data_IF_108686408963
#
_entry.id   IF_108686408963
#
_cell.length_a   1.000
_cell.length_b   1.000
_cell.length_c   1.000
_cell.angle_alpha   90.00
_cell.angle_beta   90.00
_cell.angle_gamma   90.00
#
_symmetry.space_group_name_H-M   'P 1'
#
loop_
_entity.id
_entity.type
_entity.pdbx_description
1 polymer ?
#
# COMPACT_ATOMS: atom_id res chain seq x y z
N UNK A 1 -8.79 -29.62 -41.14
CA UNK A 1 -8.35 -28.14 -40.22
C UNK A 1 -9.51 -28.02 -39.17
N UNK A 2 -9.68 -28.18 -38.22
CA UNK A 2 -10.79 -28.03 -37.53
C UNK A 2 -10.26 -28.61 -35.87
N UNK A 3 -9.42 -27.68 -35.57
CA UNK A 3 -9.65 -27.67 -33.90
C UNK A 3 -9.90 -26.04 -33.28
N UNK A 4 -10.73 -25.31 -33.93
CA UNK A 4 -10.92 -23.94 -33.74
C UNK A 4 -12.44 -23.97 -32.72
N UNK A 5 -13.70 -24.78 -32.50
CA UNK A 5 -14.98 -24.61 -32.81
C UNK A 5 -15.29 -25.21 -30.96
N UNK A 6 -14.38 -24.89 -30.24
CA UNK A 6 -14.91 -25.18 -29.16
C UNK A 6 -14.20 -24.92 -27.74
N UNK A 7 -14.62 -23.22 -27.69
CA UNK A 7 -14.34 -22.54 -26.71
C UNK A 7 -13.29 -22.12 -26.64
N UNK A 8 -12.17 -21.72 -26.84
CA UNK A 8 -10.63 -20.99 -26.45
C UNK A 8 -10.79 -20.05 -25.36
N UNK A 9 -11.94 -19.30 -25.36
CA UNK A 9 -12.25 -17.85 -24.41
C UNK A 9 -12.38 -17.92 -22.64
N UNK A 10 -12.94 -18.94 -22.60
CA UNK A 10 -13.36 -18.55 -21.39
C UNK A 10 -12.33 -19.51 -19.97
N UNK A 11 -11.45 -20.12 -20.30
CA UNK A 11 -10.85 -21.17 -19.89
C UNK A 11 -9.10 -20.29 -19.37
N UNK A 12 -8.89 -19.16 -20.17
CA UNK A 12 -7.70 -18.46 -20.01
C UNK A 12 -7.88 -17.27 -19.02
N UNK A 13 -9.10 -16.61 -19.48
CA UNK A 13 -9.43 -15.03 -18.55
C UNK A 13 -9.61 -15.48 -17.17
N UNK A 14 -10.16 -16.98 -16.94
CA UNK A 14 -10.86 -17.13 -15.31
C UNK A 14 -9.43 -18.23 -14.50
N UNK A 15 -8.35 -18.32 -15.07
CA UNK A 15 -7.72 -19.07 -14.86
C UNK A 15 -6.39 -18.02 -14.60
N UNK A 16 -6.72 -16.42 -15.55
CA UNK A 16 -5.65 -15.38 -14.84
C UNK A 16 -6.24 -15.08 -13.85
N UNK A 17 -6.97 -14.76 -13.94
CA UNK A 17 -7.81 -14.30 -12.86
C UNK A 17 -7.69 -15.17 -11.35
N UNK A 18 -7.63 -16.02 -11.17
CA UNK A 18 -7.61 -17.19 -10.45
C UNK A 18 -6.16 -16.97 -10.00
N UNK A 19 -4.85 -16.75 -10.87
CA UNK A 19 -3.67 -16.05 -10.40
C UNK A 19 -3.50 -14.73 -10.11
N UNK A 20 -4.42 -14.01 -10.48
CA UNK A 20 -4.56 -12.62 -9.61
C UNK A 20 -4.81 -12.58 -8.42
N UNK A 21 -6.01 -13.31 -7.99
CA UNK A 21 -6.38 -13.53 -6.73
C UNK A 21 -5.52 -13.65 -5.89
N UNK A 22 -4.78 -15.03 -5.98
CA UNK A 22 -3.47 -15.94 -5.32
C UNK A 22 -2.88 -15.27 -5.08
N UNK A 23 -2.60 -14.19 -6.32
CA UNK A 23 -1.01 -13.28 -5.88
C UNK A 23 -1.54 -11.78 -4.77
N UNK A 24 -3.21 -11.40 -5.05
CA UNK A 24 -3.39 -10.36 -4.28
C UNK A 24 -3.82 -10.73 -3.09
N UNK A 25 -3.77 -12.09 -2.69
CA UNK A 25 -3.58 -12.57 -1.21
C UNK A 25 -2.86 -12.57 -0.50
N UNK A 26 -1.35 -12.60 -1.32
CA UNK A 26 -0.21 -12.76 -0.92
C UNK A 26 0.36 -11.32 -0.36
N UNK A 27 -0.42 -10.34 -0.86
CA UNK A 27 0.09 -8.76 -0.58
C UNK A 27 -0.10 -8.11 0.63
N UNK A 28 0.37 -6.95 1.41
CA UNK A 28 0.14 -6.35 2.04
C UNK A 28 -1.36 -5.58 2.16
N UNK A 29 -2.27 -5.80 3.26
CA UNK A 29 -3.59 -5.46 2.30
C UNK A 29 -3.71 -4.02 2.29
N UNK A 30 -2.68 -3.17 2.22
CA UNK A 30 -2.38 -1.67 2.13
C UNK A 30 -2.18 -1.22 0.37
N UNK A 31 -1.75 -2.30 -0.09
CA UNK A 31 -1.61 -2.79 -1.37
C UNK A 31 -2.68 -3.34 -2.14
N UNK A 32 -2.79 -4.34 -1.42
CA UNK A 32 -3.97 -5.01 -2.06
C UNK A 32 -5.41 -4.70 -2.33
N UNK A 33 -5.37 -3.25 -1.30
CA UNK A 33 -6.74 -2.08 -1.93
C UNK A 33 -6.30 -1.31 -2.38
N UNK A 34 -4.88 -1.12 -2.71
CA UNK A 34 -4.92 -0.14 -4.20
C UNK A 34 -5.47 -0.95 -5.22
N UNK A 35 -4.44 -1.96 -4.99
CA UNK A 35 -4.85 -2.99 -6.17
C UNK A 35 -6.27 -3.40 -7.13
N UNK A 36 -6.81 -3.54 -6.14
CA UNK A 36 -8.08 -3.93 -5.77
C UNK A 36 -9.38 -2.50 -6.43
N UNK A 37 -8.93 -1.00 -6.38
CA UNK A 37 -9.71 -0.36 -6.68
C UNK A 37 -8.96 -0.08 -8.44
N UNK A 38 -8.37 -0.67 -8.51
CA UNK A 38 -7.41 -0.37 -10.06
C UNK A 38 -8.06 -1.40 -11.39
N UNK A 39 -8.96 -2.89 -10.76
CA UNK A 39 -9.84 -3.69 -11.04
C UNK A 39 -8.91 -4.31 -12.10
N UNK A 40 -7.08 -4.87 -12.20
CA UNK A 40 -6.59 -5.51 -13.20
C UNK A 40 -6.75 -6.55 -13.31
N UNK A 41 -7.17 -7.32 -13.95
CA UNK A 41 -7.65 -8.78 -14.61
C UNK A 41 -5.74 -9.25 -15.39
N UNK A 42 -5.40 -9.00 -15.90
CA UNK A 42 -4.32 -8.73 -16.61
C UNK A 42 -2.91 -9.01 -15.41
N UNK A 43 -2.15 -10.27 -15.26
CA UNK A 43 -1.72 -11.16 -14.17
C UNK A 43 -0.21 -10.36 -14.69
N UNK A 44 0.61 -10.11 -15.39
CA UNK A 44 1.88 -9.27 -15.72
C UNK A 44 1.75 -7.67 -15.79
N UNK A 45 0.68 -6.80 -15.56
CA UNK A 45 -0.04 -6.22 -14.93
C UNK A 45 0.04 -5.99 -14.29
N UNK A 46 -0.99 -6.51 -13.23
CA UNK A 46 -1.08 -6.70 -11.92
C UNK A 46 0.09 -6.77 -10.99
N UNK A 47 1.19 -7.73 -11.42
CA UNK A 47 2.38 -7.45 -11.10
C UNK A 47 3.37 -6.48 -10.90
N UNK A 48 3.52 -5.85 -12.19
CA UNK A 48 4.16 -4.41 -12.30
C UNK A 48 3.49 -3.32 -11.68
N UNK A 49 2.39 -3.29 -11.40
CA UNK A 49 1.84 -2.01 -10.60
C UNK A 49 1.48 -2.32 -9.00
N UNK A 50 1.44 -3.69 -8.65
CA UNK A 50 2.02 -4.00 -7.31
C UNK A 50 3.28 -3.80 -6.51
N UNK A 51 4.46 -3.77 -7.79
CA UNK A 51 5.71 -3.46 -7.70
C UNK A 51 6.20 -2.23 -7.74
N UNK A 52 5.13 -1.25 -8.22
CA UNK A 52 5.08 0.34 -8.38
C UNK A 52 4.43 0.92 -6.81
N UNK A 53 3.15 0.05 -6.57
CA UNK A 53 2.63 0.25 -5.28
C UNK A 53 3.52 0.29 -4.11
N UNK A 54 4.13 -1.02 -3.99
CA UNK A 54 4.83 -1.13 -3.01
C UNK A 54 5.96 -0.05 -2.70
N UNK A 55 6.62 0.19 -3.71
CA UNK A 55 7.82 1.43 -3.69
C UNK A 55 6.93 3.04 -3.32
N UNK A 56 5.78 3.18 -3.70
CA UNK A 56 5.34 4.32 -3.54
C UNK A 56 4.58 4.17 -1.77
N UNK A 57 4.13 2.83 -1.60
CA UNK A 57 4.06 3.08 0.05
C UNK A 57 4.81 2.80 0.65
N UNK A 58 5.89 2.43 0.85
CA UNK A 58 7.31 2.47 1.38
C UNK A 58 7.45 4.12 1.79
N UNK A 59 7.98 4.57 0.69
CA UNK A 59 7.77 6.08 0.28
C UNK A 59 6.91 7.26 1.28
N UNK A 60 5.79 6.51 1.38
CA UNK A 60 4.83 7.50 1.99
C UNK A 60 4.71 7.22 3.23
N UNK A 61 5.11 5.71 3.60
CA UNK A 61 5.61 5.18 5.42
C UNK A 61 6.79 6.42 5.56
N UNK A 62 7.68 6.15 5.01
CA UNK A 62 9.14 6.88 5.45
C UNK A 62 8.96 8.84 5.58
N UNK A 63 8.20 9.14 4.63
CA UNK A 63 8.18 10.63 4.93
C UNK A 63 6.69 10.64 6.15
N UNK A 64 6.06 10.02 6.33
CA UNK A 64 5.54 10.37 7.07
C UNK A 64 6.01 9.69 8.76
N UNK A 65 6.67 8.90 8.61
CA UNK A 65 7.71 8.78 10.18
C UNK A 65 8.75 9.83 10.02
N UNK A 66 9.47 10.34 9.46
CA UNK A 66 10.23 11.19 9.01
C UNK A 66 10.21 12.66 9.56
N UNK A 67 8.14 13.10 9.00
CA UNK A 67 7.44 14.36 9.57
C UNK A 67 7.39 13.88 10.87
N UNK A 68 6.63 12.93 11.55
CA UNK A 68 6.50 12.95 12.65
C UNK A 68 7.54 13.01 14.09
N UNK A 69 8.50 12.21 13.55
CA UNK A 69 9.73 12.51 14.14
C UNK A 69 10.16 13.66 14.39
N UNK A 70 10.20 14.78 12.95
CA UNK A 70 10.35 16.48 13.57
C UNK A 70 8.75 16.89 14.21
N UNK A 71 7.71 16.33 14.11
CA UNK A 71 6.89 16.84 15.25
C UNK A 71 6.85 15.86 16.68
N UNK A 72 7.36 14.99 16.80
CA UNK A 72 7.38 14.74 18.21
C UNK A 72 8.97 15.43 18.63
N UNK A 73 9.97 15.85 18.26
CA UNK A 73 11.20 16.86 18.55
C UNK A 73 10.59 17.80 18.88
N UNK A 74 9.73 18.60 18.25
CA UNK A 74 9.26 19.83 18.54
C UNK A 74 8.10 19.80 19.86
N UNK A 75 7.12 18.53 20.04
CA UNK A 75 6.13 18.10 21.41
C UNK A 75 7.54 17.94 22.34
N UNK A 76 8.38 17.14 22.20
CA UNK A 76 9.39 16.98 23.11
C UNK A 76 10.31 18.31 24.29
N UNK A 77 9.90 19.27 23.10
CA UNK A 77 10.64 20.60 23.68
C UNK A 77 9.66 21.19 24.57
N UNK A 78 9.34 20.28 25.87
CA UNK A 78 8.66 21.14 26.96
C UNK A 78 9.21 22.89 27.12
N UNK A 79 7.92 23.66 27.53
CA UNK A 79 8.15 24.97 27.76
C UNK A 79 9.07 25.28 28.15
N UNK A 80 9.88 26.04 27.85
CA UNK A 80 11.58 26.59 28.48
C UNK A 80 11.30 26.90 29.61
N UNK A 81 10.22 27.16 30.03
CA UNK A 81 10.04 27.60 31.30
C UNK A 81 8.46 27.46 32.12
N UNK A 82 8.44 26.71 32.79
CA UNK A 82 7.40 26.43 33.37
C UNK A 82 7.37 25.82 34.87
N UNK A 83 8.45 26.21 35.39
CA UNK A 83 9.16 26.69 36.95
C UNK A 83 9.70 27.74 37.27
N UNK A 84 8.71 28.24 38.53
CA UNK A 84 7.70 28.18 39.31
C UNK A 84 8.06 29.20 40.41
N UNK A 85 6.39 29.75 40.07
CA UNK A 85 6.20 31.37 41.05
C UNK A 85 5.94 30.79 42.64
N UNK A 86 6.52 30.23 43.20
CA UNK A 86 6.20 30.40 45.14
C UNK A 86 6.56 31.64 45.46
N UNK A 87 5.44 32.48 45.81
CA UNK A 87 4.72 33.46 46.42
C UNK A 87 5.27 33.40 48.36
N UNK A 88 6.57 34.65 48.74
CA UNK A 88 6.28 34.49 49.86
C UNK A 88 5.06 35.53 50.54
N UNK A 89 4.51 35.16 51.48
CA UNK A 89 3.84 35.96 52.41
C UNK A 89 4.96 37.35 53.24
#
# INVERSE_FOLDING_TARGET
EDLCRFAPHYNTLEAEEDKCVKFENGLRPEIKTLIGFNEIRDFPTLVNKSRICDKDNRAKVNYYKAASEKRGREMGRGKPYGRGGRRPD
#
